data_IF_180164088289
#
_entry.id   IF_180164088289
#
_cell.length_a   1.000
_cell.length_b   1.000
_cell.length_c   1.000
_cell.angle_alpha   90.00
_cell.angle_beta   90.00
_cell.angle_gamma   90.00
#
_symmetry.space_group_name_H-M   'P 1'
#
loop_
_entity.id
_entity.type
_entity.pdbx_description
1 polymer ?
#
# COMPACT_ATOMS: atom_id res chain seq x y z
N UNK A 1 -0.95 -16.50 57.56
CA UNK A 1 -0.85 -15.15 56.89
C UNK A 1 -1.37 -16.12 55.84
N UNK A 2 -2.60 -16.43 55.02
CA UNK A 2 -2.80 -17.09 53.83
C UNK A 2 -2.36 -16.05 52.70
N UNK A 3 -1.25 -16.79 51.82
CA UNK A 3 -0.77 -16.41 50.56
C UNK A 3 -2.66 -16.01 49.61
N UNK A 4 -2.31 -14.46 49.47
CA UNK A 4 -3.55 -13.84 48.11
C UNK A 4 -2.54 -15.15 47.18
N UNK A 5 -3.83 -15.37 45.90
CA UNK A 5 -3.52 -16.03 45.05
C UNK A 5 -2.83 -15.03 43.77
N UNK A 6 -2.11 -15.18 43.18
CA UNK A 6 -1.11 -14.25 42.23
C UNK A 6 -2.34 -13.55 41.35
N UNK A 7 -2.65 -12.56 40.93
CA UNK A 7 -3.40 -11.95 40.25
C UNK A 7 -3.10 -12.61 38.88
N UNK A 8 -4.04 -13.22 38.04
CA UNK A 8 -3.40 -13.43 36.79
C UNK A 8 -4.30 -12.69 35.59
N UNK A 9 -3.35 -12.12 34.87
CA UNK A 9 -4.05 -10.52 33.39
C UNK A 9 -5.53 -11.61 33.11
N UNK A 10 -6.19 -10.42 32.61
CA UNK A 10 -7.45 -10.30 32.02
C UNK A 10 -7.63 -10.77 30.60
N UNK A 11 -8.76 -11.69 30.23
CA UNK A 11 -8.28 -12.38 29.17
C UNK A 11 -8.17 -11.77 28.13
N UNK A 12 -8.28 -10.35 27.83
CA UNK A 12 -7.98 -9.90 26.25
C UNK A 12 -6.03 -9.18 26.87
N UNK A 13 -5.50 -9.40 28.07
CA UNK A 13 -4.16 -9.14 28.02
C UNK A 13 -4.00 -10.78 27.63
N UNK A 14 -4.15 -11.71 27.81
CA UNK A 14 -3.80 -13.27 27.27
C UNK A 14 -4.02 -13.21 26.42
N UNK A 15 -5.17 -12.97 25.16
CA UNK A 15 -5.03 -12.95 23.82
C UNK A 15 -3.89 -12.05 22.88
N UNK A 16 -3.90 -10.94 23.47
CA UNK A 16 -2.21 -9.93 23.33
C UNK A 16 -1.36 -10.77 23.67
N UNK A 17 -0.81 -11.22 24.86
CA UNK A 17 0.64 -12.36 24.64
C UNK A 17 0.49 -13.45 23.79
N UNK A 18 -0.60 -14.25 23.25
CA UNK A 18 -0.93 -15.18 22.41
C UNK A 18 -0.33 -14.36 20.96
N UNK A 19 -0.85 -13.30 20.94
CA UNK A 19 -1.13 -12.69 19.33
C UNK A 19 0.40 -12.13 19.25
N UNK A 20 1.16 -11.42 20.12
CA UNK A 20 2.65 -11.41 20.40
C UNK A 20 3.31 -12.44 20.57
N UNK A 21 3.28 -13.65 20.27
CA UNK A 21 4.09 -14.86 20.43
C UNK A 21 4.99 -14.72 21.80
N UNK A 22 4.68 -14.31 22.70
CA UNK A 22 5.25 -13.76 24.15
C UNK A 22 5.56 -15.27 24.69
N UNK A 23 4.71 -15.82 24.65
CA UNK A 23 5.05 -17.76 24.98
C UNK A 23 6.45 -18.29 24.14
N UNK A 24 6.44 -17.57 22.71
CA UNK A 24 7.54 -18.81 22.12
C UNK A 24 9.10 -18.47 22.77
N UNK A 25 9.54 -19.61 22.90
CA UNK A 25 11.13 -19.72 23.51
C UNK A 25 12.11 -18.97 23.00
N UNK A 26 12.30 -18.94 21.15
CA UNK A 26 13.04 -18.86 20.34
C UNK A 26 12.94 -16.76 20.46
N UNK A 27 11.84 -16.59 20.52
CA UNK A 27 11.55 -15.03 20.56
C UNK A 27 11.72 -13.88 22.14
N UNK A 28 11.39 -14.41 22.60
CA UNK A 28 11.00 -14.17 24.47
C UNK A 28 12.65 -13.68 24.92
N UNK A 29 14.07 -14.19 24.23
CA UNK A 29 14.76 -12.54 24.73
C UNK A 29 15.12 -11.61 24.22
N UNK A 30 14.44 -11.29 22.53
CA UNK A 30 14.37 -10.73 22.31
C UNK A 30 13.67 -9.33 22.13
N UNK A 31 11.71 -9.91 22.91
CA UNK A 31 10.91 -9.42 23.48
C UNK A 31 11.48 -9.04 24.42
N UNK A 32 11.99 -9.52 25.33
CA UNK A 32 12.27 -8.37 27.13
C UNK A 32 13.48 -7.93 26.94
N UNK A 33 13.78 -7.60 25.48
CA UNK A 33 15.44 -6.59 25.39
C UNK A 33 14.86 -5.07 25.24
N UNK A 34 15.27 -4.30 24.90
CA UNK A 34 16.21 -3.79 26.50
C UNK A 34 14.93 -4.42 28.05
N UNK A 35 15.44 -4.94 28.99
CA UNK A 35 14.77 -5.04 30.61
C UNK A 35 14.20 -4.52 30.61
N UNK A 36 13.17 -4.69 31.49
CA UNK A 36 12.02 -4.06 31.65
C UNK A 36 12.81 -3.19 33.46
N UNK A 37 12.76 -2.30 33.45
CA UNK A 37 13.03 -1.11 34.85
C UNK A 37 12.77 -1.53 35.78
N UNK A 38 13.45 -1.93 37.06
CA UNK A 38 13.26 -2.39 38.27
C UNK A 38 11.81 -1.59 39.07
N UNK A 39 11.76 -0.31 38.44
CA UNK A 39 10.68 0.03 39.33
C UNK A 39 9.17 -0.72 38.18
N UNK A 40 9.66 -1.26 37.08
CA UNK A 40 8.43 -1.78 36.72
C UNK A 40 7.66 -2.48 37.36
N UNK A 41 8.80 -3.64 38.23
CA UNK A 41 8.93 -4.93 38.72
C UNK A 41 7.57 -4.36 39.82
N UNK A 42 8.31 -3.35 40.62
CA UNK A 42 7.93 -3.06 41.88
C UNK A 42 6.38 -2.81 41.80
N UNK A 43 6.04 -2.12 40.44
CA UNK A 43 4.59 -1.61 40.33
C UNK A 43 4.05 -3.12 40.35
N UNK A 44 4.08 -3.64 38.98
CA UNK A 44 3.56 -4.73 38.97
C UNK A 44 3.49 -5.71 40.30
N UNK A 45 4.33 -5.87 40.89
CA UNK A 45 4.12 -6.37 42.11
C UNK A 45 2.96 -5.55 43.28
N UNK A 46 2.93 -4.35 43.14
CA UNK A 46 1.86 -3.76 43.93
C UNK A 46 0.48 -3.87 43.66
N UNK A 47 0.29 -4.38 42.49
CA UNK A 47 -0.88 -4.83 41.59
C UNK A 47 -1.20 -6.25 41.85
N UNK A 48 -0.41 -6.56 42.44
CA UNK A 48 -0.49 -8.13 42.63
C UNK A 48 -0.27 -9.20 41.59
N UNK A 49 0.44 -8.74 40.21
CA UNK A 49 1.29 -9.59 39.86
C UNK A 49 2.54 -10.09 39.74
N UNK A 50 2.52 -11.42 38.97
CA UNK A 50 3.89 -12.25 39.40
C UNK A 50 4.40 -11.55 38.73
N UNK A 51 6.55 -11.62 38.78
CA UNK A 51 7.53 -11.41 37.98
C UNK A 51 7.30 -11.95 36.80
N UNK A 52 7.05 -12.93 36.65
CA UNK A 52 6.20 -13.49 35.30
C UNK A 52 5.15 -13.18 34.40
N UNK A 53 4.23 -12.54 34.89
CA UNK A 53 2.96 -11.85 34.42
C UNK A 53 4.12 -10.34 34.17
N UNK A 54 4.86 -10.03 34.97
CA UNK A 54 5.20 -8.53 34.50
C UNK A 54 5.97 -8.86 33.10
N UNK A 55 6.69 -9.74 32.97
CA UNK A 55 7.64 -10.12 32.12
C UNK A 55 6.76 -10.35 30.53
N UNK A 56 5.40 -10.82 31.23
CA UNK A 56 5.04 -11.08 29.69
C UNK A 56 3.88 -9.81 29.29
N UNK A 57 3.56 -8.91 30.39
CA UNK A 57 3.68 -7.52 29.52
C UNK A 57 4.19 -6.46 29.07
N UNK A 58 5.75 -6.67 29.87
CA UNK A 58 6.62 -6.15 28.83
C UNK A 58 7.14 -6.65 27.40
N UNK A 59 7.13 -8.36 27.81
CA UNK A 59 7.41 -8.61 26.31
C UNK A 59 6.14 -8.17 25.09
N UNK A 60 4.92 -8.03 25.58
CA UNK A 60 3.57 -7.70 24.87
C UNK A 60 4.15 -6.13 24.14
N UNK A 61 4.78 -5.29 24.92
CA UNK A 61 4.71 -3.55 24.56
C UNK A 61 5.03 -3.35 23.69
N UNK A 62 6.13 -4.16 22.52
CA UNK A 62 6.43 -3.36 21.62
C UNK A 62 5.22 -3.16 20.19
N UNK A 63 5.67 -2.15 19.82
CA UNK A 63 4.61 -1.41 18.55
C UNK A 63 4.73 -2.05 17.58
N UNK A 64 4.19 -2.94 16.81
CA UNK A 64 4.52 -3.69 15.32
C UNK A 64 4.90 -2.45 14.34
N UNK A 65 5.25 -2.83 13.14
CA UNK A 65 5.01 -1.83 12.02
C UNK A 65 3.75 -1.81 11.97
N UNK A 66 3.42 -0.71 11.32
CA UNK A 66 1.57 -0.70 10.27
C UNK A 66 1.46 -1.50 9.05
N UNK A 67 0.33 -1.67 8.85
CA UNK A 67 -0.07 -2.36 7.48
C UNK A 67 1.09 -2.01 6.42
N UNK A 68 0.76 -0.50 5.95
CA UNK A 68 1.40 0.14 5.36
C UNK A 68 2.90 0.31 5.34
N UNK A 69 3.42 0.27 6.60
CA UNK A 69 5.01 -0.07 6.28
C UNK A 69 5.63 -1.35 6.64
N UNK A 70 4.38 -2.33 6.76
CA UNK A 70 4.58 -4.28 6.58
C UNK A 70 4.55 -3.97 4.71
N UNK A 71 4.34 -3.44 3.73
CA UNK A 71 3.86 -3.40 2.18
C UNK A 71 5.20 -2.43 1.70
N UNK A 72 5.74 -1.36 2.86
CA UNK A 72 6.68 -0.90 2.29
C UNK A 72 8.17 -1.73 2.11
N UNK A 73 7.80 -2.15 3.49
CA UNK A 73 9.31 -3.23 3.64
C UNK A 73 8.95 -4.86 2.81
N UNK A 74 7.84 -4.82 1.99
CA UNK A 74 7.91 -5.88 1.48
C UNK A 74 8.23 -5.20 -0.05
N UNK A 75 8.07 -3.58 -0.74
CA UNK A 75 8.52 -3.88 -1.51
C UNK A 75 10.03 -3.45 -1.62
N UNK A 76 10.36 -3.00 -0.81
CA UNK A 76 12.10 -2.24 -0.42
C UNK A 76 13.23 -3.53 0.07
N UNK A 77 12.52 -4.55 0.68
CA UNK A 77 13.92 -5.07 1.57
C UNK A 77 13.73 -6.52 0.62
N UNK A 78 14.54 -6.90 -0.06
CA UNK A 78 14.43 -8.46 -0.83
C UNK A 78 14.10 -9.65 0.04
N UNK A 79 14.34 -9.48 1.14
CA UNK A 79 14.87 -10.13 2.20
C UNK A 79 13.07 -10.64 2.63
N UNK A 80 12.23 -9.54 2.62
CA UNK A 80 11.53 -9.32 3.20
C UNK A 80 10.23 -9.88 2.85
N UNK A 81 9.71 -11.43 2.77
CA UNK A 81 8.66 -12.46 1.72
C UNK A 81 7.69 -11.97 2.35
N UNK A 82 6.62 -12.47 1.38
CA UNK A 82 5.26 -12.58 1.32
C UNK A 82 4.61 -13.30 2.75
N UNK A 83 5.31 -14.23 2.90
CA UNK A 83 5.56 -15.01 4.16
C UNK A 83 5.41 -14.40 5.22
N UNK A 84 6.25 -13.46 5.55
CA UNK A 84 6.76 -12.22 6.86
C UNK A 84 5.48 -11.38 7.19
N UNK A 85 5.54 -10.54 5.60
CA UNK A 85 4.04 -9.90 5.56
C UNK A 85 3.18 -10.40 5.83
N UNK A 86 2.62 -11.51 5.41
CA UNK A 86 1.28 -12.55 6.26
C UNK A 86 1.69 -12.68 7.68
N UNK A 87 2.22 -12.80 8.42
CA UNK A 87 3.15 -13.30 9.87
C UNK A 87 2.80 -12.14 9.97
N UNK A 88 3.26 -10.56 9.90
CA UNK A 88 3.44 -9.35 10.60
C UNK A 88 1.42 -8.91 9.64
N UNK A 89 0.92 -9.19 9.46
CA UNK A 89 -0.42 -9.15 9.17
C UNK A 89 -1.60 -9.85 10.20
N UNK A 90 -0.96 -10.74 10.54
CA UNK A 90 -1.78 -11.87 11.46
C UNK A 90 -1.62 -11.26 12.93
N UNK A 91 -0.44 -10.96 13.25
CA UNK A 91 -0.03 -10.04 14.67
C UNK A 91 -0.84 -8.59 15.06
N UNK A 92 -1.02 -8.18 13.51
CA UNK A 92 -1.47 -6.92 13.49
C UNK A 92 -3.49 -7.35 13.50
N UNK A 93 -3.50 -8.68 14.06
CA UNK A 93 -5.17 -9.05 13.90
C UNK A 93 -5.90 -8.67 13.26
N UNK A 94 -5.32 -9.22 11.71
CA UNK A 94 -6.54 -9.13 10.59
C UNK A 94 -6.51 -10.40 10.28
N UNK A 95 -7.99 -10.68 9.97
CA UNK A 95 -8.48 -12.05 9.67
C UNK A 95 -7.45 -12.12 8.32
N UNK A 96 -6.76 -13.52 8.15
CA UNK A 96 -6.52 -13.86 7.26
C UNK A 96 -7.46 -13.91 5.89
N UNK A 97 -8.51 -14.11 5.68
CA UNK A 97 -9.24 -13.54 4.14
C UNK A 97 -9.11 -12.75 3.71
N UNK A 98 -8.33 -11.53 4.97
CA UNK A 98 -8.07 -9.89 3.81
C UNK A 98 -6.98 -10.12 3.61
N UNK A 99 -5.95 -10.87 3.79
CA UNK A 99 -4.37 -11.47 3.32
C UNK A 99 -4.42 -11.37 2.11
N UNK A 100 -5.38 -12.35 1.18
CA UNK A 100 -5.11 -12.06 -0.22
C UNK A 100 -5.90 -11.19 -1.16
N UNK A 101 -6.76 -10.17 -0.24
CA UNK A 101 -7.30 -9.01 -0.29
C UNK A 101 -6.14 -8.18 -0.89
N UNK A 102 -5.39 -7.76 0.05
CA UNK A 102 -4.54 -6.95 0.74
C UNK A 102 -3.54 -7.52 -0.53
N UNK A 103 -2.76 -8.47 -0.52
CA UNK A 103 -1.89 -8.75 -1.36
C UNK A 103 -2.26 -8.82 -2.83
N UNK A 104 -3.47 -8.66 -3.29
CA UNK A 104 -4.17 -8.71 -4.81
C UNK A 104 -4.17 -7.23 -4.93
N UNK A 105 -3.90 -6.46 -4.19
CA UNK A 105 -3.69 -4.87 -4.49
C UNK A 105 -2.27 -4.63 -3.71
N UNK A 106 -1.44 -5.40 -3.63
CA UNK A 106 -0.11 -5.00 -2.86
C UNK A 106 1.06 -4.02 -4.07
N UNK A 107 0.48 -3.87 -5.37
CA UNK A 107 1.48 -3.23 -6.11
C UNK A 107 0.51 -1.95 -6.89
N UNK A 108 1.51 -1.51 -7.24
CA UNK A 108 0.39 -0.04 -7.54
C UNK A 108 0.07 0.35 -8.79
N UNK A 109 -1.14 0.06 -9.35
CA UNK A 109 -1.11 0.08 -11.10
C UNK A 109 -0.99 1.38 -11.94
N UNK A 110 -1.25 1.40 -13.10
CA UNK A 110 -1.08 1.81 -13.78
C UNK A 110 -1.18 3.40 -14.00
N UNK A 111 -0.59 4.95 -13.76
CA UNK A 111 -1.44 5.72 -13.32
C UNK A 111 -1.62 6.38 -14.92
N UNK A 112 -3.28 7.27 -14.13
CA UNK A 112 -3.77 7.56 -15.96
C UNK A 112 -3.11 8.28 -16.85
N UNK A 113 -1.95 9.01 -16.93
CA UNK A 113 -0.86 8.91 -17.71
C UNK A 113 -0.14 8.18 -18.10
N UNK A 114 0.08 7.31 -17.40
CA UNK A 114 1.10 6.01 -18.29
C UNK A 114 0.22 5.13 -19.00
N UNK A 115 -1.31 5.16 -18.49
CA UNK A 115 -2.10 4.31 -19.66
C UNK A 115 -2.89 5.22 -20.59
N UNK A 116 -2.85 6.41 -20.66
CA UNK A 116 -2.67 7.31 -21.83
C UNK A 116 -1.59 6.94 -22.77
N UNK A 117 -0.26 7.05 -22.12
CA UNK A 117 0.88 7.18 -22.83
C UNK A 117 1.33 5.50 -23.81
N UNK A 118 0.73 4.44 -23.17
CA UNK A 118 0.67 3.25 -23.25
C UNK A 118 -0.24 2.74 -24.24
N UNK A 119 -1.63 3.11 -24.27
CA UNK A 119 -2.05 3.43 -25.70
C UNK A 119 -2.01 3.97 -26.69
N UNK A 120 -1.68 5.43 -26.51
CA UNK A 120 -0.80 6.14 -27.80
C UNK A 120 0.03 5.24 -28.41
N UNK A 121 1.15 4.95 -28.01
CA UNK A 121 2.37 4.36 -28.38
C UNK A 121 1.66 2.59 -28.73
N UNK A 122 0.52 1.98 -28.66
CA UNK A 122 0.30 0.92 -29.12
C UNK A 122 0.29 -0.27 -27.88
N UNK A 123 0.59 -0.16 -26.63
CA UNK A 123 1.30 -1.41 -25.99
C UNK A 123 0.20 -1.67 -25.38
N UNK A 124 -1.27 -0.77 -25.10
CA UNK A 124 -2.48 -1.25 -24.50
C UNK A 124 -3.36 -0.59 -26.25
N UNK A 125 -3.14 -1.69 -27.19
CA UNK A 125 -3.97 -1.20 -28.60
C UNK A 125 -6.01 -1.32 -27.91
N UNK A 126 -6.21 -1.42 -27.61
CA UNK A 126 -7.83 -1.90 -26.94
C UNK A 126 -8.44 -1.63 -26.59
N UNK A 127 -10.03 -1.24 -26.40
CA UNK A 127 -10.79 -0.65 -25.58
C UNK A 127 -11.11 -1.72 -24.17
N UNK A 128 -10.82 -2.78 -23.99
CA UNK A 128 -10.91 -4.34 -23.44
C UNK A 128 -9.66 -3.63 -22.39
N UNK A 129 -8.30 -3.38 -22.85
CA UNK A 129 -7.30 -3.34 -22.16
C UNK A 129 -7.33 -2.04 -21.50
N UNK A 130 -8.07 -1.00 -21.91
CA UNK A 130 -8.19 0.13 -21.33
C UNK A 130 -9.10 0.23 -20.27
N UNK A 131 -9.94 -0.56 -20.72
CA UNK A 131 -11.49 -0.53 -19.51
C UNK A 131 -10.59 -1.66 -17.91
N UNK A 132 -9.85 -2.20 -18.09
CA UNK A 132 -9.24 -3.50 -17.34
C UNK A 132 -7.91 -2.34 -16.72
N UNK A 133 -7.37 -1.62 -16.90
CA UNK A 133 -6.21 -0.47 -16.49
C UNK A 133 -6.98 0.73 -15.98
N UNK A 134 -8.05 1.07 -16.41
CA UNK A 134 -8.50 2.21 -15.76
C UNK A 134 -9.73 1.60 -14.76
N UNK A 135 -10.09 0.49 -14.80
CA UNK A 135 -10.66 -0.16 -13.85
C UNK A 135 -9.85 -0.71 -12.22
N UNK A 136 -8.87 -0.95 -12.74
CA UNK A 136 -7.45 -0.92 -11.69
C UNK A 136 -6.90 0.29 -10.91
N UNK A 137 -7.09 1.34 -11.24
CA UNK A 137 -7.56 2.47 -10.64
C UNK A 137 -8.68 2.70 -10.20
N UNK A 138 -9.55 2.42 -10.19
CA UNK A 138 -11.22 2.60 -9.85
C UNK A 138 -11.83 3.26 -10.73
N UNK A 139 -11.75 3.53 -11.66
CA UNK A 139 -12.28 4.09 -12.83
C UNK A 139 -13.62 2.51 -13.15
N UNK A 140 -15.36 3.37 -12.88
CA UNK A 140 -16.39 2.77 -13.09
C UNK A 140 -17.51 2.90 -13.82
N UNK A 141 -18.18 2.05 -14.20
CA UNK A 141 -19.65 2.83 -14.51
C UNK A 141 -19.72 3.97 -15.50
N UNK A 142 -20.87 4.95 -15.44
CA UNK A 142 -20.41 6.09 -16.56
C UNK A 142 -18.81 6.72 -16.69
N UNK A 143 -17.93 6.55 -15.73
CA UNK A 143 -16.86 7.21 -15.94
C UNK A 143 -15.38 6.64 -16.98
N UNK A 144 -15.95 4.98 -16.53
CA UNK A 144 -15.22 4.07 -17.22
C UNK A 144 -15.43 4.02 -18.42
N UNK A 145 -16.72 4.18 -19.33
CA UNK A 145 -17.30 4.34 -20.64
C UNK A 145 -16.96 5.57 -21.14
N UNK A 146 -17.07 6.88 -20.42
CA UNK A 146 -16.76 8.47 -20.81
C UNK A 146 -14.94 8.29 -21.40
N UNK A 147 -14.08 8.10 -20.06
CA UNK A 147 -12.79 7.95 -20.17
C UNK A 147 -12.12 7.12 -21.95
N UNK A 148 -12.71 5.89 -21.66
CA UNK A 148 -12.32 5.08 -23.03
C UNK A 148 -12.67 5.39 -24.04
N UNK A 149 -14.02 6.03 -23.99
CA UNK A 149 -14.80 6.64 -25.25
C UNK A 149 -14.24 7.67 -25.99
N UNK A 150 -12.95 8.59 -24.90
CA UNK A 150 -12.73 10.08 -25.48
C UNK A 150 -11.83 9.31 -26.59
N UNK A 151 -12.34 9.99 -27.53
CA UNK A 151 -11.10 10.17 -29.11
C UNK A 151 -10.19 10.75 -28.42
N UNK A 152 -8.97 10.28 -28.38
CA UNK A 152 -7.54 10.87 -28.15
C UNK A 152 -7.23 10.72 -29.37
N UNK A 153 -7.51 11.89 -30.71
CA UNK A 153 -6.84 11.95 -31.65
C UNK A 153 -6.41 13.22 -31.83
N UNK A 154 -5.34 13.13 -31.29
CA UNK A 154 -4.03 13.94 -31.19
C UNK A 154 -3.24 13.94 -32.95
N UNK A 155 -3.53 14.32 -33.91
CA UNK A 155 -2.52 14.27 -34.77
C UNK A 155 -1.79 14.81 -35.01
N UNK A 156 -0.27 14.94 -35.49
CA UNK A 156 0.53 15.72 -35.62
C UNK A 156 0.70 16.44 -36.93
N UNK A 157 -0.22 17.74 -36.98
CA UNK A 157 0.25 18.22 -38.74
C UNK A 157 1.20 19.23 -38.99
N UNK A 158 1.68 18.94 -40.13
CA UNK A 158 2.77 19.82 -40.25
C UNK A 158 2.32 21.12 -41.10
N UNK A 159 2.41 22.49 -40.15
CA UNK A 159 1.26 23.44 -40.83
C UNK A 159 2.89 24.58 -41.68
N UNK A 160 2.55 24.10 -42.78
CA UNK A 160 3.46 25.56 -43.55
C UNK A 160 2.97 26.56 -43.95
N UNK A 161 2.81 27.59 -43.81
CA UNK A 161 2.50 29.29 -44.05
C UNK A 161 3.65 29.54 -44.96
N UNK A 162 2.47 29.99 -46.47
CA UNK A 162 3.36 30.61 -47.75
C UNK A 162 2.81 32.15 -47.72
N UNK A 163 4.11 32.66 -47.31
CA UNK A 163 3.84 34.36 -47.37
C UNK A 163 4.28 34.44 -48.62
N UNK A 164 3.68 35.57 -48.89
CA UNK A 164 4.40 36.83 -50.05
C UNK A 164 4.10 37.97 -49.93
N UNK A 165 5.55 38.75 -49.89
CA UNK A 165 5.71 40.32 -49.92
C UNK A 165 6.17 40.40 -51.18
N UNK A 166 5.48 41.67 -51.83
CA UNK A 166 6.14 42.49 -52.89
C UNK A 166 7.62 41.97 -53.73
N UNK A 167 8.33 41.82 -52.82
CA UNK A 167 9.99 41.71 -53.26
C UNK A 167 10.73 40.36 -53.22
N UNK A 168 9.85 39.02 -52.64
CA UNK A 168 9.90 37.77 -52.31
C UNK A 168 9.51 36.48 -51.59
N UNK A 169 9.04 35.73 -52.10
CA UNK A 169 8.49 34.64 -51.46
C UNK A 169 9.38 33.68 -50.63
N UNK A 170 9.04 33.77 -49.25
CA UNK A 170 9.50 32.91 -48.22
C UNK A 170 8.56 31.70 -47.69
N UNK A 171 8.96 30.49 -47.19
CA UNK A 171 8.08 29.53 -46.63
C UNK A 171 9.22 29.44 -45.29
N UNK A 172 8.05 29.30 -44.79
CA UNK A 172 8.44 29.24 -43.05
C UNK A 172 7.40 27.72 -42.32
N UNK A 173 7.79 26.58 -42.38
CA UNK A 173 7.33 25.68 -41.75
C UNK A 173 7.30 25.21 -39.93
N UNK A 174 6.23 25.23 -39.09
CA UNK A 174 6.63 24.69 -38.04
C UNK A 174 5.75 23.62 -37.64
N UNK A 175 6.21 22.72 -37.24
CA UNK A 175 5.42 21.12 -36.46
C UNK A 175 4.43 22.28 -35.74
N UNK A 176 3.05 21.84 -35.55
CA UNK A 176 2.16 22.23 -34.68
C UNK A 176 1.14 21.11 -34.25
N UNK A 177 1.14 21.41 -32.94
CA UNK A 177 -0.07 19.65 -32.70
C UNK A 177 -1.26 20.50 -32.14
N UNK A 178 -2.33 19.88 -32.94
CA UNK A 178 -3.21 20.34 -33.06
C UNK A 178 -4.39 19.34 -31.97
N UNK A 179 -4.93 19.86 -31.47
CA UNK A 179 -6.05 18.86 -30.54
C UNK A 179 -7.91 18.98 -31.26
N UNK A 180 -7.70 18.43 -32.03
CA UNK A 180 -8.85 18.36 -33.00
C UNK A 180 -10.07 17.58 -32.09
N UNK A 181 -11.18 18.55 -31.01
CA UNK A 181 -12.07 17.59 -30.75
C UNK A 181 -13.13 17.44 -31.16
N UNK A 182 -13.71 15.88 -31.79
CA UNK A 182 -14.70 16.12 -33.09
C UNK A 182 -16.24 16.35 -31.24
N UNK A 183 -16.74 17.60 -31.94
CA UNK A 183 -18.18 17.63 -30.87
C UNK A 183 -19.08 16.64 -31.45
N UNK A 184 -19.98 16.17 -30.37
CA UNK A 184 -20.99 15.08 -31.12
C UNK A 184 -22.36 15.99 -31.39
N UNK A 185 -22.77 15.33 -32.67
CA UNK A 185 -23.78 16.36 -33.81
C UNK A 185 -24.85 16.85 -32.82
#
# INVERSE_FOLDING_TARGET
LEKLAKRIPGPGDLVTFALREVWRPDLRPELLSPNAPGRYYELMAKQGYSREFAEDYWASHWVLPSVRQGFEMFWRIPEFTETDLRALLTRLDILPRYHDNLMAIAYAPWTRVDIRRMHKVGTIPDRAGLERAYGDIGYHGRQLAGIVDVPLVGEDYKLTIHGENMDDSYSHSALVRVWVVRLPD
#
